data_IF_460829030279
#
_entry.id   IF_460829030279
#
_cell.length_a   1.000
_cell.length_b   1.000
_cell.length_c   1.000
_cell.angle_alpha   90.00
_cell.angle_beta   90.00
_cell.angle_gamma   90.00
#
_symmetry.space_group_name_H-M   'P 1'
#
loop_
_entity.id
_entity.type
_entity.pdbx_description
1 polymer ?
#
# COMPACT_ATOMS: atom_id res chain seq x y z
N UNK A 1 -19.14 -15.09 -26.58
CA UNK A 1 -18.72 -15.09 -25.59
C UNK A 1 -19.18 -16.16 -24.99
N UNK A 2 -18.13 -16.86 -24.21
CA UNK A 2 -18.15 -18.13 -23.01
C UNK A 2 -18.20 -17.60 -21.83
N UNK A 3 -19.01 -18.05 -21.02
CA UNK A 3 -19.60 -17.81 -19.83
C UNK A 3 -19.75 -18.91 -18.82
N UNK A 4 -18.18 -19.35 -18.05
CA UNK A 4 -17.67 -20.55 -17.12
C UNK A 4 -18.50 -20.67 -15.90
N UNK A 5 -19.14 -21.56 -15.55
CA UNK A 5 -19.90 -21.62 -14.23
C UNK A 5 -19.01 -22.14 -13.51
N UNK A 6 -18.31 -21.64 -12.32
CA UNK A 6 -17.69 -22.81 -11.66
C UNK A 6 -17.96 -23.12 -10.17
N UNK A 7 -18.71 -23.98 -9.50
CA UNK A 7 -19.06 -24.21 -8.42
C UNK A 7 -18.02 -24.87 -7.28
N UNK A 8 -17.91 -23.36 -6.58
CA UNK A 8 -17.09 -23.83 -5.32
C UNK A 8 -17.75 -24.65 -3.91
N UNK A 9 -17.13 -25.68 -3.60
CA UNK A 9 -17.44 -26.18 -2.59
C UNK A 9 -17.86 -25.38 -0.94
N UNK A 10 -19.11 -25.40 -0.38
CA UNK A 10 -18.81 -24.54 0.77
C UNK A 10 -17.68 -24.68 1.94
N UNK A 11 -16.97 -25.91 2.08
CA UNK A 11 -15.52 -26.17 2.53
C UNK A 11 -14.82 -24.92 2.26
N UNK A 12 -14.67 -24.67 1.32
CA UNK A 12 -13.26 -23.43 0.60
C UNK A 12 -13.92 -22.59 0.55
N UNK A 13 -13.29 -21.18 0.83
CA UNK A 13 -13.15 -19.96 1.37
C UNK A 13 -13.15 -19.50 -0.62
N UNK A 14 -14.44 -18.31 -1.00
CA UNK A 14 -14.38 -18.19 -2.13
C UNK A 14 -13.10 -17.83 -2.49
N UNK A 15 -12.74 -16.12 -2.03
CA UNK A 15 -12.09 -15.22 -1.88
C UNK A 15 -10.87 -16.20 -1.89
N UNK A 16 -9.95 -16.79 -1.17
CA UNK A 16 -8.75 -17.90 -1.45
C UNK A 16 -9.12 -18.88 -2.75
N UNK A 17 -10.07 -19.08 -3.41
CA UNK A 17 -9.88 -19.56 -4.43
C UNK A 17 -9.71 -18.79 -5.74
N UNK A 18 -10.93 -18.12 -6.17
CA UNK A 18 -10.31 -16.74 -6.59
C UNK A 18 -9.26 -16.04 -6.64
N UNK A 19 -8.86 -15.96 -5.99
CA UNK A 19 -7.15 -15.58 -6.09
C UNK A 19 -5.84 -16.67 -6.56
N UNK A 20 -6.29 -17.54 -6.11
CA UNK A 20 -5.66 -19.20 -6.79
C UNK A 20 -5.51 -19.01 -8.11
N UNK A 21 -7.40 -19.17 -8.63
CA UNK A 21 -7.43 -19.15 -10.04
C UNK A 21 -6.93 -17.84 -10.43
N UNK A 22 -6.83 -16.90 -10.35
CA UNK A 22 -6.35 -15.39 -10.84
C UNK A 22 -4.91 -15.54 -10.65
N UNK A 23 -3.87 -15.84 -9.95
CA UNK A 23 -3.16 -16.01 -10.25
C UNK A 23 -2.52 -17.10 -11.43
N UNK A 24 -3.21 -17.96 -11.23
CA UNK A 24 -2.87 -19.08 -12.46
C UNK A 24 -3.08 -18.36 -13.82
N UNK A 25 -3.82 -17.89 -13.69
CA UNK A 25 -4.41 -16.96 -15.26
C UNK A 25 -3.62 -15.86 -15.40
N UNK A 26 -2.75 -15.49 -14.66
CA UNK A 26 -2.25 -13.86 -14.82
C UNK A 26 -0.47 -14.74 -14.92
N UNK A 27 -0.13 -16.28 -14.45
CA UNK A 27 1.10 -16.54 -14.72
C UNK A 27 1.16 -17.41 -16.02
N UNK A 28 -0.35 -17.97 -16.61
CA UNK A 28 -0.31 -18.01 -18.17
C UNK A 28 -0.44 -17.16 -19.24
N UNK A 29 -0.50 -16.07 -18.69
CA UNK A 29 -0.91 -15.33 -19.87
C UNK A 29 -2.05 -14.62 -20.40
N UNK A 30 -3.08 -15.58 -19.13
CA UNK A 30 -4.18 -15.50 -20.13
C UNK A 30 -5.03 -13.84 -19.54
N UNK A 31 -4.43 -13.67 -18.21
CA UNK A 31 -5.29 -12.45 -17.79
C UNK A 31 -4.00 -11.37 -17.67
N UNK A 32 -3.82 -9.76 -17.63
CA UNK A 32 -3.51 -9.15 -17.09
C UNK A 32 -3.28 -9.12 -15.84
N UNK A 33 -2.24 -8.72 -14.70
CA UNK A 33 -2.45 -8.27 -13.56
C UNK A 33 -3.78 -7.48 -13.11
N UNK A 34 -4.15 -6.47 -14.04
CA UNK A 34 -5.57 -6.03 -13.58
C UNK A 34 -6.51 -6.49 -13.86
N UNK A 35 -6.76 -7.23 -14.71
CA UNK A 35 -7.46 -8.10 -14.74
C UNK A 35 -7.84 -9.63 -13.89
N UNK A 36 -6.65 -10.14 -13.57
CA UNK A 36 -6.47 -10.80 -12.29
C UNK A 36 -6.85 -10.17 -11.11
N UNK A 37 -6.79 -9.37 -10.85
CA UNK A 37 -6.64 -8.45 -9.63
C UNK A 37 -8.05 -8.54 -9.24
N UNK A 38 -8.77 -7.88 -10.59
CA UNK A 38 -10.22 -7.65 -10.42
C UNK A 38 -11.20 -8.97 -10.42
N UNK A 39 -10.99 -10.18 -10.66
CA UNK A 39 -11.11 -11.70 -11.09
C UNK A 39 -11.13 -11.89 -9.49
N UNK A 40 -10.26 -11.47 -8.83
CA UNK A 40 -10.18 -11.79 -7.20
C UNK A 40 -10.63 -10.58 -5.89
N UNK A 41 -10.80 -10.01 -6.22
CA UNK A 41 -11.82 -8.71 -5.57
C UNK A 41 -10.21 -8.03 -5.23
N UNK A 42 -9.18 -8.31 -5.12
CA UNK A 42 -7.42 -7.32 -4.82
C UNK A 42 -7.18 -6.44 -5.49
N UNK A 43 -6.84 -5.73 -5.07
CA UNK A 43 -5.62 -4.53 -5.50
C UNK A 43 -4.62 -5.47 -6.39
N UNK A 44 -4.04 -5.05 -7.80
CA UNK A 44 -3.40 -5.31 -8.62
C UNK A 44 -1.97 -5.85 -7.91
N UNK A 45 -1.38 -4.62 -7.20
CA UNK A 45 -0.45 -4.96 -6.35
C UNK A 45 -0.20 -6.63 -5.79
N UNK A 46 -1.49 -6.96 -4.91
CA UNK A 46 -1.68 -7.56 -3.66
C UNK A 46 -1.77 -9.01 -4.92
N UNK A 47 -2.54 -9.02 -5.92
CA UNK A 47 -2.35 -9.93 -7.02
C UNK A 47 -1.20 -10.16 -7.55
N UNK A 48 0.01 -9.13 -7.97
CA UNK A 48 1.44 -10.08 -8.38
C UNK A 48 2.08 -10.28 -6.76
N UNK A 49 1.74 -9.77 -5.82
CA UNK A 49 2.61 -10.46 -4.33
C UNK A 49 2.19 -12.07 -4.49
N UNK A 50 0.72 -11.95 -4.54
CA UNK A 50 0.80 -13.75 -4.48
C UNK A 50 1.36 -14.58 -5.57
N UNK A 51 0.99 -14.01 -6.72
CA UNK A 51 2.14 -14.49 -7.68
C UNK A 51 3.44 -15.13 -7.57
N UNK A 52 4.06 -14.03 -7.08
CA UNK A 52 5.37 -14.20 -6.68
C UNK A 52 5.69 -15.92 -6.03
N UNK A 53 6.99 -16.57 -6.44
CA UNK A 53 7.19 -17.07 -5.61
C UNK A 53 7.60 -16.78 -3.81
N UNK A 54 7.44 -17.87 -2.62
CA UNK A 54 8.01 -17.29 -1.99
C UNK A 54 9.22 -16.43 -1.85
N UNK A 55 10.22 -16.98 -2.13
CA UNK A 55 11.52 -16.76 -1.78
C UNK A 55 12.46 -15.40 -3.02
N UNK A 56 10.83 -15.27 -3.34
CA UNK A 56 11.44 -14.23 -4.58
C UNK A 56 11.88 -12.13 -3.75
N UNK A 57 13.05 -12.07 -3.97
CA UNK A 57 13.14 -10.58 -3.44
C UNK A 57 12.33 -9.79 -3.82
N UNK A 58 11.67 -9.56 -5.31
CA UNK A 58 10.76 -8.48 -4.99
C UNK A 58 9.50 -8.08 -4.01
N UNK A 59 9.51 -9.37 -3.38
CA UNK A 59 8.00 -9.80 -2.36
C UNK A 59 7.86 -8.73 -1.17
N UNK A 60 9.34 -8.62 -0.56
CA UNK A 60 9.73 -7.60 0.45
C UNK A 60 9.20 -5.99 0.17
N UNK A 61 9.43 -5.70 -1.58
CA UNK A 61 9.23 -4.19 -2.30
C UNK A 61 7.78 -4.16 -2.30
N UNK A 62 6.92 -5.11 -2.41
CA UNK A 62 5.62 -5.26 -2.80
C UNK A 62 4.79 -5.93 -1.88
N UNK A 63 4.99 -6.00 -0.63
CA UNK A 63 4.20 -6.56 0.39
C UNK A 63 3.56 -5.36 0.58
N UNK A 64 2.04 -6.53 1.01
CA UNK A 64 0.79 -5.52 1.09
C UNK A 64 1.38 -4.67 2.33
N UNK A 65 1.64 -3.36 2.17
CA UNK A 65 1.51 -2.83 3.28
C UNK A 65 -0.13 -2.82 3.66
N UNK A 66 -0.63 -2.67 4.73
CA UNK A 66 -1.62 -2.52 5.69
C UNK A 66 -2.90 -1.94 4.36
N UNK A 67 -3.92 -2.34 4.20
CA UNK A 67 -5.09 -1.80 3.88
C UNK A 67 -5.47 -0.62 5.05
N UNK A 68 -5.12 0.45 5.12
CA UNK A 68 -5.79 1.57 5.45
C UNK A 68 -7.08 1.93 4.26
N UNK A 69 -8.28 1.94 4.98
CA UNK A 69 -9.54 1.98 4.54
C UNK A 69 -9.68 3.51 4.03
N UNK A 70 -8.92 4.46 4.98
CA UNK A 70 -8.88 6.06 3.88
C UNK A 70 -7.27 6.68 3.86
N UNK A 71 -7.07 7.65 3.69
CA UNK A 71 -5.74 8.34 3.61
C UNK A 71 -5.60 8.82 5.24
N UNK A 72 -6.81 9.03 5.39
CA UNK A 72 -6.41 9.51 7.45
C UNK A 72 -6.13 8.36 8.09
N UNK A 73 -6.43 7.36 8.04
CA UNK A 73 -6.09 5.85 8.71
C UNK A 73 -4.95 5.77 8.23
N UNK A 74 -4.20 6.16 7.19
CA UNK A 74 -2.71 5.67 7.10
C UNK A 74 -2.00 6.93 7.80
N UNK A 75 -2.50 8.08 7.62
CA UNK A 75 -1.47 9.28 8.68
C UNK A 75 -1.89 9.18 9.97
N UNK A 76 -2.79 8.74 10.66
CA UNK A 76 -3.16 8.24 12.10
C UNK A 76 -2.60 7.19 12.34
N UNK A 77 -1.40 5.84 11.92
CA UNK A 77 -0.89 4.95 11.75
C UNK A 77 0.61 5.71 11.87
N UNK A 78 1.03 6.20 10.96
CA UNK A 78 2.14 6.87 10.73
C UNK A 78 1.79 7.92 11.99
N UNK A 79 1.46 8.71 12.59
CA UNK A 79 1.83 9.72 13.66
C UNK A 79 2.04 8.73 14.64
N UNK A 80 1.53 7.33 15.35
CA UNK A 80 1.56 6.69 15.87
C UNK A 80 2.94 5.38 15.79
N UNK A 81 3.27 5.22 14.63
CA UNK A 81 4.48 4.61 14.34
C UNK A 81 5.99 5.16 14.79
N UNK A 82 5.18 6.37 14.36
CA UNK A 82 6.54 7.67 14.89
C UNK A 82 6.65 8.71 15.91
N UNK A 83 5.37 7.97 17.47
CA UNK A 83 5.17 8.41 18.25
C UNK A 83 5.34 10.00 18.18
N UNK A 84 4.21 10.31 17.13
CA UNK A 84 4.22 11.88 16.54
C UNK A 84 3.44 12.90 17.62
N UNK A 85 3.79 13.39 18.47
CA UNK A 85 3.42 14.44 19.78
C UNK A 85 2.81 15.97 19.17
N UNK A 86 2.59 16.14 17.49
CA UNK A 86 2.52 17.17 17.01
C UNK A 86 3.64 18.09 16.45
N UNK A 87 3.56 19.25 15.99
CA UNK A 87 4.76 20.24 15.87
C UNK A 87 5.58 20.67 16.97
N UNK A 88 6.58 20.47 17.52
CA UNK A 88 7.53 20.84 18.26
C UNK A 88 8.52 22.13 18.12
N UNK A 89 7.69 23.12 18.66
CA UNK A 89 8.51 24.77 17.89
C UNK A 89 9.77 24.64 18.51
N UNK A 90 10.01 24.57 19.77
CA UNK A 90 10.90 24.94 20.86
C UNK A 90 12.29 23.86 20.17
N UNK A 91 12.13 22.73 19.89
CA UNK A 91 12.57 21.71 18.81
C UNK A 91 12.88 22.11 17.55
N UNK A 92 12.46 22.77 16.76
CA UNK A 92 12.57 23.18 15.28
C UNK A 92 12.74 25.02 15.89
N UNK A 93 13.08 25.49 16.24
CA UNK A 93 13.58 27.06 16.82
C UNK A 93 14.91 26.64 17.05
N UNK A 94 15.41 25.78 18.12
CA UNK A 94 16.55 25.76 18.34
C UNK A 94 17.01 24.47 17.08
N UNK A 95 16.71 24.10 16.46
CA UNK A 95 17.20 23.26 14.68
C UNK A 95 17.53 24.82 14.09
N UNK A 96 16.76 25.40 14.05
CA UNK A 96 16.98 26.64 13.29
C UNK A 96 18.36 27.68 13.88
N UNK A 97 18.31 27.48 14.88
CA UNK A 97 20.04 28.63 15.71
C UNK A 97 20.99 27.28 14.92
N UNK A 98 20.93 26.08 15.44
CA UNK A 98 21.98 25.22 15.04
C UNK A 98 22.75 25.77 14.11
N UNK A 99 21.47 25.62 12.76
CA UNK A 99 21.87 25.84 11.11
C UNK A 99 21.93 27.07 10.44
N UNK A 100 22.49 27.91 11.82
CA UNK A 100 22.70 29.10 11.36
C UNK A 100 21.34 30.12 10.67
N UNK A 101 20.18 29.54 10.70
CA UNK A 101 18.93 29.69 9.51
C UNK A 101 18.77 31.10 9.98
N UNK A 102 18.73 32.76 9.12
CA UNK A 102 18.58 33.41 9.46
C UNK A 102 17.35 34.25 9.14
N UNK A 103 16.66 33.32 7.78
CA UNK A 103 15.31 33.69 7.84
C UNK A 103 14.09 32.73 8.91
N UNK A 104 13.15 33.74 9.14
CA UNK A 104 11.77 33.27 10.11
C UNK A 104 11.68 31.92 9.39
N UNK A 105 11.50 30.60 10.23
CA UNK A 105 11.20 29.52 10.25
C UNK A 105 9.19 29.41 9.43
N UNK A 106 8.63 30.20 9.89
CA UNK A 106 7.21 30.87 9.27
C UNK A 106 7.75 31.19 7.92
N UNK A 107 8.66 31.70 7.28
CA UNK A 107 8.49 32.52 6.35
C UNK A 107 8.77 31.17 4.82
N UNK A 108 10.31 30.32 5.54
CA UNK A 108 10.50 28.91 4.84
C UNK A 108 9.30 28.28 4.80
N UNK A 109 8.51 27.56 5.68
CA UNK A 109 7.82 26.48 5.08
C UNK A 109 6.38 27.69 4.81
N UNK A 110 6.04 28.50 4.62
CA UNK A 110 4.88 29.17 3.88
C UNK A 110 5.44 29.23 2.29
N UNK A 111 6.66 28.85 2.05
CA UNK A 111 7.14 28.80 0.32
C UNK A 111 7.24 27.25 0.05
N UNK A 112 6.86 26.45 0.74
CA UNK A 112 6.48 25.08 0.67
C UNK A 112 4.94 24.85 0.69
N UNK A 113 4.33 25.00 1.11
CA UNK A 113 2.76 25.08 1.25
C UNK A 113 1.77 25.79 -0.04
N UNK A 114 2.70 25.96 -1.56
CA UNK A 114 1.96 26.33 -2.43
C UNK A 114 1.18 25.53 -3.53
#
# INVERSE_FOLDING_TARGET
MHTLTIEIPEQFEKKAVLLSIAVQLYQKGALTAKQAGDLAEVPMNDLVYYSLSDNDPAKELIKPTMKYASTEEWIENLKTEQNYKGFDKERMRKLADEMDIQEPLELLLSQLTK
#
